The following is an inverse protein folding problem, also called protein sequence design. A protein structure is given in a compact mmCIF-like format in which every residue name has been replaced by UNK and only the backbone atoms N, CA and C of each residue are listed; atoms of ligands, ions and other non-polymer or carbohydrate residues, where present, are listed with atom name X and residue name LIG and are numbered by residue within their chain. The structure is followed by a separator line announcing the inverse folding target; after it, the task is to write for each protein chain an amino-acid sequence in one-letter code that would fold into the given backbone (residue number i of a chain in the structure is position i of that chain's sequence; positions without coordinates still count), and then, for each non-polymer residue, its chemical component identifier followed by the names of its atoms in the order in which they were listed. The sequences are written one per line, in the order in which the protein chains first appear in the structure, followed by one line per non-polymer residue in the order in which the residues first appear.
data_IF_635120526868
#
_entry.id   IF_635120526868
#
_cell.length_a   1.000
_cell.length_b   1.000
_cell.length_c   1.000
_cell.angle_alpha   90.00
_cell.angle_beta   90.00
_cell.angle_gamma   90.00
#
_symmetry.space_group_name_H-M   'P 1'
#
loop_
_entity.id
_entity.type
_entity.pdbx_description
1 polymer ?
#
# COMPACT_ATOMS: atom_id res chain seq x y z
N UNK A 1 -9.87 -6.47 8.24
CA UNK A 1 -9.41 -6.18 6.94
C UNK A 1 -9.22 -5.34 5.99
N UNK A 2 -8.05 -4.78 5.82
CA UNK A 2 -8.05 -3.60 5.70
C UNK A 2 -6.64 -3.81 4.31
N UNK A 3 -7.37 -2.78 3.20
CA UNK A 3 -6.46 -2.47 2.15
C UNK A 3 -5.84 -1.20 2.45
N UNK A 4 -4.33 -0.94 2.31
CA UNK A 4 -4.24 0.15 2.95
C UNK A 4 -3.04 0.70 1.58
N UNK A 5 -3.85 2.14 1.23
CA UNK A 5 -2.42 2.62 0.70
C UNK A 5 -1.44 3.22 0.99
N UNK A 6 -0.15 2.29 1.08
CA UNK A 6 0.92 2.58 2.12
C UNK A 6 1.65 3.78 1.02
N UNK A 7 1.75 4.60 1.99
CA UNK A 7 2.81 5.48 1.43
C UNK A 7 4.03 5.31 2.81
N UNK A 8 4.34 4.40 3.43
CA UNK A 8 4.81 3.97 4.74
C UNK A 8 5.92 4.72 4.85
N UNK A 9 6.89 5.48 3.92
CA UNK A 9 8.13 6.54 4.42
C UNK A 9 7.51 7.91 4.68
N UNK A 10 5.61 7.46 5.38
CA UNK A 10 5.17 8.83 4.65
C UNK A 10 5.45 10.11 6.10
N UNK A 11 5.64 10.11 7.30
CA UNK A 11 6.18 10.95 7.87
C UNK A 11 7.58 11.70 7.27
N UNK A 12 8.51 10.90 6.79
CA UNK A 12 9.41 11.07 6.26
C UNK A 12 9.71 11.56 5.08
N UNK A 13 8.86 11.23 3.84
CA UNK A 13 8.75 11.58 2.50
C UNK A 13 7.28 12.67 2.53
N UNK A 14 6.35 12.69 3.69
CA UNK A 14 5.73 13.60 3.16
C UNK A 14 4.37 12.99 2.65
N UNK A 15 4.73 11.61 2.45
CA UNK A 15 3.59 11.17 1.33
C UNK A 15 2.03 10.74 1.99
N UNK A 16 0.65 11.14 1.42
CA UNK A 16 -0.33 10.82 2.17
C UNK A 16 -1.28 9.34 2.19
N UNK A 17 -1.67 9.02 3.37
CA UNK A 17 -2.23 6.98 3.87
C UNK A 17 -3.26 7.58 3.78
N UNK A 18 -3.53 6.35 3.07
CA UNK A 18 -4.86 6.10 2.54
C UNK A 18 -5.58 4.88 3.42
N UNK A 19 -6.86 5.04 4.46
CA UNK A 19 -7.28 3.57 4.61
C UNK A 19 -8.61 3.06 4.47
N UNK A 20 -8.51 1.74 4.10
CA UNK A 20 -10.56 0.93 4.08
C UNK A 20 -10.74 0.26 4.91
N UNK A 21 -11.62 -0.06 5.35
CA UNK A 21 -12.09 -1.50 5.68
C UNK A 21 -13.18 -1.92 4.93
N UNK A 22 -12.97 -3.30 5.09
CA UNK A 22 -14.38 -4.16 4.22
C UNK A 22 -15.26 -4.66 5.26
N UNK A 23 -16.58 -3.66 5.28
CA UNK A 23 -17.52 -4.39 6.33
C UNK A 23 -16.95 -4.32 7.59
N UNK A 24 -16.72 -3.20 8.55
CA UNK A 24 -16.06 -3.18 9.44
C UNK A 24 -16.44 -3.70 10.95
N UNK A 25 -17.78 -3.82 10.56
CA UNK A 25 -19.38 -4.40 11.86
C UNK A 25 -18.98 -5.72 11.61
N UNK A 26 -18.68 -6.96 10.83
CA UNK A 26 -18.45 -7.92 10.54
C UNK A 26 -16.81 -8.71 10.49
N UNK A 27 -16.28 -7.70 10.08
CA UNK A 27 -14.85 -8.12 9.53
C UNK A 27 -13.67 -7.48 10.48
N UNK A 28 -14.23 -6.54 11.45
CA UNK A 28 -13.27 -6.11 12.33
C UNK A 28 -12.95 -4.47 12.00
N UNK A 29 -12.34 -3.32 12.58
CA UNK A 29 -11.36 -2.54 12.45
C UNK A 29 -10.20 -2.65 11.52
N UNK A 30 -9.50 -2.02 11.30
CA UNK A 30 -8.09 -1.80 11.24
C UNK A 30 -7.36 -2.25 12.41
N UNK A 31 -6.46 -2.91 12.48
CA UNK A 31 -5.99 -3.22 13.41
C UNK A 31 -4.77 -2.32 14.52
N UNK A 32 -4.80 -2.30 15.71
CA UNK A 32 -4.53 -1.54 16.18
C UNK A 32 -3.26 -0.95 15.85
N UNK A 33 -1.94 -1.76 15.69
CA UNK A 33 -0.44 -1.63 15.21
C UNK A 33 -0.49 -0.86 14.18
N UNK A 34 -1.29 -0.77 13.13
CA UNK A 34 -1.46 -0.01 11.50
C UNK A 34 -2.02 1.53 12.31
N UNK A 35 -3.13 1.79 13.49
CA UNK A 35 -3.72 2.86 13.38
C UNK A 35 -2.89 3.52 14.59
N UNK A 36 -1.67 2.97 15.01
CA UNK A 36 -0.70 3.55 16.10
C UNK A 36 0.12 4.89 15.38
N UNK A 37 0.30 3.92 13.99
CA UNK A 37 1.33 4.84 13.00
C UNK A 37 1.21 5.87 12.35
N UNK A 38 -0.15 5.41 12.08
CA UNK A 38 -1.13 6.63 11.16
C UNK A 38 -0.78 8.06 12.09
N UNK A 39 -0.77 9.05 10.95
CA UNK A 39 -0.87 10.65 11.15
C UNK A 39 -2.28 10.73 12.02
N UNK A 40 -2.17 10.82 12.95
CA UNK A 40 -3.41 11.43 14.10
C UNK A 40 -3.71 12.85 13.95
N UNK A 41 -3.37 13.74 12.68
CA UNK A 41 -3.45 14.94 12.76
C UNK A 41 -4.98 14.65 11.78
N UNK A 42 -5.58 16.52 11.70
CA UNK A 42 -6.74 16.26 11.23
C UNK A 42 -6.58 16.52 9.40
N UNK A 43 -5.17 16.65 9.60
CA UNK A 43 -5.07 16.21 7.61
C UNK A 43 -4.74 14.64 7.13
N UNK A 44 -5.06 13.78 8.42
CA UNK A 44 -4.68 12.29 7.99
C UNK A 44 -6.62 12.08 7.35
N UNK A 45 -6.18 10.86 6.08
CA UNK A 45 -7.68 10.54 5.35
C UNK A 45 -8.12 9.62 6.23
N UNK A 46 -9.93 10.16 6.22
CA UNK A 46 -10.49 9.29 7.13
C UNK A 46 -10.46 7.90 6.82
N UNK A 47 -10.39 6.43 7.49
CA UNK A 47 -11.27 5.64 7.18
C UNK A 47 -11.94 5.50 6.60
N UNK A 48 -12.18 4.51 5.36
CA UNK A 48 -13.36 4.32 5.06
C UNK A 48 -13.85 2.90 4.35
N UNK A 49 -14.90 3.06 5.42
CA UNK A 49 -15.56 1.26 5.39
C UNK A 49 -16.01 1.44 4.40
N UNK A 50 -16.27 0.28 3.76
CA UNK A 50 -16.60 -0.22 2.39
C UNK A 50 -17.17 -1.86 2.05
N UNK A 51 -18.41 -1.57 1.31
CA UNK A 51 -18.92 -2.77 0.63
C UNK A 51 -18.32 -3.29 -0.47
N UNK A 52 -17.81 -2.54 -1.10
CA UNK A 52 -16.68 -2.85 -2.94
C UNK A 52 -15.34 -3.29 -2.26
N UNK A 53 -15.71 -4.37 -3.26
CA UNK A 53 -13.69 -4.69 -2.74
C UNK A 53 -12.86 -3.66 -3.48
N UNK A 54 -13.27 -3.50 -4.64
CA UNK A 54 -12.21 -2.01 -4.85
C UNK A 54 -12.27 -0.85 -3.63
N UNK A 55 -10.65 -0.53 -3.28
CA UNK A 55 -11.24 0.94 -2.74
C UNK A 55 -11.63 2.60 -3.37
N UNK A 56 -11.64 2.52 -4.55
CA UNK A 56 -11.85 3.04 -5.75
C UNK A 56 -13.76 3.55 -5.18
N UNK A 57 -14.22 3.48 -4.31
CA UNK A 57 -15.35 4.29 -3.90
C UNK A 57 -15.83 5.89 -3.97
N UNK A 58 -16.55 5.75 -3.95
CA UNK A 58 -16.59 7.80 -4.18
C UNK A 58 -16.40 8.44 -3.08
N UNK A 59 -16.06 7.97 -1.68
CA UNK A 59 -15.69 8.63 -0.34
C UNK A 59 -14.10 8.75 -0.53
N UNK A 60 -13.37 7.95 -0.78
CA UNK A 60 -12.22 7.77 -1.33
C UNK A 60 -11.41 8.80 -2.21
N UNK A 61 -12.37 8.55 -3.22
CA UNK A 61 -12.16 9.56 -4.46
C UNK A 61 -12.19 10.77 -4.31
N UNK A 62 -13.42 10.79 -3.15
CA UNK A 62 -13.34 12.49 -3.13
C UNK A 62 -11.95 13.26 -2.43
N UNK A 63 -11.52 12.23 -1.38
CA UNK A 63 -10.12 12.94 -0.87
C UNK A 63 -8.91 12.56 -1.19
N UNK A 64 -8.63 11.70 -2.83
CA UNK A 64 -7.93 11.73 -3.84
C UNK A 64 -7.10 13.45 -4.01
N UNK A 65 -6.42 13.54 -4.51
CA UNK A 65 -6.21 14.80 -5.10
C UNK A 65 -6.58 14.89 -6.26
N UNK A 66 -7.14 16.13 -6.03
CA UNK A 66 -7.78 16.60 -7.66
C UNK A 66 -6.89 16.64 -8.67
N UNK A 67 -6.67 15.69 -9.87
CA UNK A 67 -5.91 15.83 -11.41
C UNK A 67 -6.31 16.49 -12.25
N UNK A 68 -4.93 18.27 -12.12
CA UNK A 68 -5.53 18.62 -13.24
C UNK A 68 -4.88 18.24 -14.79
N UNK A 69 -4.87 16.81 -14.70
CA UNK A 69 -4.20 16.13 -15.97
C UNK A 69 -2.84 15.09 -15.59
N UNK A 70 -2.14 15.25 -14.12
CA UNK A 70 -0.93 13.92 -13.77
C UNK A 70 -1.05 13.11 -13.24
N UNK A 71 -1.01 11.67 -13.88
CA UNK A 71 -1.02 10.19 -12.77
C UNK A 71 -0.26 10.56 -11.59
N UNK A 72 -1.29 9.91 -10.31
CA UNK A 72 -0.64 9.90 -9.33
C UNK A 72 0.62 8.23 -9.87
N UNK A 73 1.06 7.85 -8.66
CA UNK A 73 1.73 6.95 -8.40
C UNK A 73 1.42 6.52 -7.06
N UNK A 74 1.01 5.36 -7.12
CA UNK A 74 0.04 4.70 -6.05
C UNK A 74 0.96 3.29 -5.63
N UNK A 75 0.86 3.30 -3.94
CA UNK A 75 1.69 2.21 -3.86
C UNK A 75 0.88 1.34 -2.48
N UNK A 76 0.20 0.10 -2.81
CA UNK A 76 -0.75 -0.86 -2.22
C UNK A 76 0.18 -1.91 -1.33
N UNK A 77 -0.69 -1.90 -0.06
CA UNK A 77 -0.31 -3.32 0.92
C UNK A 77 -2.16 -3.81 1.51
N UNK A 78 -1.78 -4.28 1.99
CA UNK A 78 -3.06 -4.92 2.82
C UNK A 78 -3.48 -6.89 1.93
N UNK A 79 -4.79 -6.00 2.59
CA UNK A 79 -5.25 -8.00 1.97
C UNK A 79 -6.70 -7.83 1.66
N UNK A 80 -7.35 -8.68 0.72
CA UNK A 80 -6.70 -9.82 -0.06
C UNK A 80 -6.08 -9.63 -1.31
N UNK A 81 -4.76 -10.00 -1.73
CA UNK A 81 -3.81 -9.56 -2.64
C UNK A 81 -5.10 -10.15 -3.65
N UNK A 82 -5.73 -11.13 -4.07
CA UNK A 82 -6.28 -11.65 -4.92
C UNK A 82 -7.85 -10.95 -5.28
N UNK A 83 -8.44 -10.53 -4.25
CA UNK A 83 -9.45 -9.43 -4.46
C UNK A 83 -9.49 -8.44 -4.35
N UNK A 84 -9.26 -7.55 -3.00
CA UNK A 84 -9.51 -6.06 -2.82
C UNK A 84 -8.20 -5.49 -3.26
N UNK A 85 -7.32 -5.41 -3.04
CA UNK A 85 -5.63 -5.17 -3.48
C UNK A 85 -5.68 -5.81 -5.48
N UNK A 86 -6.38 -6.70 -6.11
CA UNK A 86 -6.32 -6.95 -7.22
C UNK A 86 -7.50 -5.63 -7.81
N UNK A 87 -8.61 -5.66 -7.34
CA UNK A 87 -9.66 -5.18 -8.07
C UNK A 87 -8.98 -2.85 -7.72
N UNK A 88 -8.61 -2.85 -6.26
CA UNK A 88 -8.47 -1.73 -6.42
C UNK A 88 -7.39 -1.27 -7.69
N UNK A 89 -6.32 -2.31 -7.57
CA UNK A 89 -4.98 -1.84 -8.44
C UNK A 89 -5.84 -1.69 -9.99
N UNK A 90 -6.06 -2.52 -10.74
CA UNK A 90 -7.40 -2.25 -11.94
C UNK A 90 -7.87 -1.28 -12.43
N UNK A 91 -8.38 -0.95 -11.32
CA UNK A 91 -9.38 0.52 -11.20
C UNK A 91 -8.68 1.43 -11.47
N UNK A 92 -7.58 1.79 -10.13
CA UNK A 92 -6.39 2.98 -10.52
C UNK A 92 -5.62 2.93 -12.12
N UNK A 93 -5.12 1.14 -12.28
CA UNK A 93 -4.49 1.36 -13.81
C UNK A 93 -5.91 2.06 -14.78
N UNK A 94 -6.91 2.10 -14.66
CA UNK A 94 -8.01 1.80 -15.59
C UNK A 94 -8.30 3.80 -15.41
N UNK A 95 -7.32 4.14 -14.43
CA UNK A 95 -8.05 5.77 -14.24
C UNK A 95 -6.51 6.22 -14.85
N UNK A 96 -5.54 5.56 -15.34
CA UNK A 96 -4.17 6.17 -16.12
C UNK A 96 -3.17 6.51 -14.63
N UNK A 97 -3.23 6.01 -13.32
CA UNK A 97 -2.67 6.09 -12.47
C UNK A 97 -1.52 4.85 -12.91
N UNK A 98 -0.53 5.32 -11.90
CA UNK A 98 0.98 4.57 -11.72
C UNK A 98 0.58 3.31 -10.71
N UNK A 99 0.56 2.09 -10.64
CA UNK A 99 0.58 1.15 -9.83
C UNK A 99 1.63 0.43 -9.14
N UNK A 100 1.83 0.49 -7.84
CA UNK A 100 2.94 -0.41 -7.44
C UNK A 100 2.28 -1.31 -6.29
N UNK A 101 3.07 -2.63 -6.29
CA UNK A 101 2.13 -3.66 -5.45
C UNK A 101 3.53 -4.45 -4.65
N UNK A 102 3.35 -3.89 -3.10
CA UNK A 102 4.14 -3.73 -2.13
C UNK A 102 4.48 -5.73 -1.73
N UNK A 103 4.98 -6.42 -2.30
CA UNK A 103 5.08 -7.79 -2.20
C UNK A 103 5.13 -8.28 -1.24
N UNK A 104 5.93 -7.43 -0.09
CA UNK A 104 5.82 -8.40 1.57
C UNK A 104 4.81 -7.34 1.95
N UNK A 105 4.51 -6.55 1.93
CA UNK A 105 3.25 -5.78 2.24
C UNK A 105 1.92 -6.77 1.86
N UNK A 106 1.49 -7.22 1.15
CA UNK A 106 0.14 -8.02 0.89
C UNK A 106 0.35 -9.70 0.81
N UNK A 107 -0.98 -10.08 1.13
CA UNK A 107 -1.25 -11.44 1.42
C UNK A 107 -2.77 -12.21 0.88
N UNK A 108 -2.72 -13.01 1.04
CA UNK A 108 -4.24 -13.31 1.01
C UNK A 108 -4.28 -14.61 2.13
N UNK A 109 -5.58 -15.06 2.52
CA UNK A 109 -6.02 -16.03 3.15
C UNK A 109 -5.30 -17.59 2.47
N UNK A 110 -5.26 -17.98 1.31
CA UNK A 110 -5.09 -19.21 0.53
C UNK A 110 -3.78 -18.39 0.00
N UNK A 111 -2.45 -18.64 0.47
CA UNK A 111 -0.92 -18.83 0.16
C UNK A 111 -0.93 -19.33 -1.51
N UNK A 112 -1.23 -20.23 -2.30
CA UNK A 112 -1.38 -20.56 -3.83
C UNK A 112 -2.13 -19.18 -4.08
N UNK A 113 -2.87 -18.60 -4.01
CA UNK A 113 -4.01 -16.87 -4.73
C UNK A 113 -2.95 -16.31 -4.47
N UNK A 114 -2.10 -15.88 -4.09
CA UNK A 114 -1.01 -14.39 -3.95
C UNK A 114 -0.20 -14.56 -4.98
N UNK A 115 0.63 -15.99 -5.70
CA UNK A 115 1.60 -15.59 -6.73
C UNK A 115 0.53 -15.19 -7.95
N UNK A 116 -0.32 -16.09 -8.42
CA UNK A 116 -1.40 -16.09 -9.28
C UNK A 116 -1.48 -14.31 -9.46
N UNK A 117 -2.18 -13.91 -8.23
CA UNK A 117 -2.69 -12.88 -8.21
C UNK A 117 -1.93 -11.33 -8.74
N UNK A 118 -0.56 -11.83 -7.81
CA UNK A 118 0.99 -10.79 -8.89
C UNK A 118 1.65 -11.15 -9.88
N UNK A 119 1.49 -12.27 -10.29
CA UNK A 119 1.76 -12.38 -11.64
C UNK A 119 0.54 -11.55 -12.92
N UNK A 120 -0.53 -11.88 -12.19
CA UNK A 120 -1.55 -11.23 -12.82
C UNK A 120 -1.81 -9.64 -13.12
N UNK A 121 -0.99 -9.01 -12.09
CA UNK A 121 -0.94 -7.33 -11.68
C UNK A 121 0.15 -7.03 -12.64
N UNK A 122 1.28 -7.71 -12.54
CA UNK A 122 2.36 -7.43 -13.08
C UNK A 122 2.20 -7.08 -15.11
N UNK A 123 1.30 -8.46 -15.01
CA UNK A 123 0.89 -8.30 -16.51
C UNK A 123 0.36 -7.46 -17.14
N UNK A 124 -0.64 -7.10 -16.28
CA UNK A 124 -2.08 -5.54 -16.58
C UNK A 124 -1.22 -4.60 -16.63
N UNK A 125 -0.01 -3.97 -15.78
CA UNK A 125 1.14 -3.04 -15.87
C UNK A 125 1.08 -2.58 -14.31
N UNK A 126 0.75 -3.33 -13.39
CA UNK A 126 1.56 -2.87 -12.10
C UNK A 126 3.28 -3.00 -12.41
N UNK A 127 3.65 -1.99 -11.26
CA UNK A 127 5.08 -2.47 -10.76
C UNK A 127 4.74 -3.80 -9.34
N UNK A 128 5.31 -4.51 -9.81
CA UNK A 128 5.52 -5.51 -8.17
C UNK A 128 6.90 -5.09 -7.74
N UNK A 129 6.79 -5.08 -6.43
CA UNK A 129 8.27 -3.96 -5.74
C UNK A 129 8.17 -4.94 -4.32
N UNK A 130 9.15 -4.49 -3.80
CA UNK A 130 9.63 -5.03 -2.04
C UNK A 130 9.38 -3.51 -1.27
N UNK A 131 9.03 -3.21 -0.20
CA UNK A 131 9.24 -2.50 0.88
C UNK A 131 10.44 -1.51 1.05
N UNK A 132 11.43 -2.09 0.74
CA UNK A 132 13.19 -1.85 0.79
C UNK A 132 13.45 -1.37 -0.23
N UNK A 133 12.66 -1.90 -1.39
CA UNK A 133 13.59 -1.72 -2.71
C UNK A 133 12.32 0.16 -2.81
N UNK A 134 11.22 0.36 -2.27
CA UNK A 134 10.59 1.06 -2.48
C UNK A 134 11.15 2.21 -2.14
N UNK A 135 11.45 2.27 -0.35
CA UNK A 135 12.10 3.27 0.24
C UNK A 135 13.31 4.09 -0.72
N UNK A 136 14.03 2.64 -0.91
CA UNK A 136 15.25 3.44 -1.62
C UNK A 136 14.77 4.32 -3.07
N UNK A 137 14.09 3.62 -3.58
CA UNK A 137 13.93 4.44 -5.19
C UNK A 137 13.38 5.56 -4.57
N UNK A 138 12.65 5.92 -3.74
CA UNK A 138 12.21 7.23 -3.47
C UNK A 138 13.21 8.10 -2.63
N UNK A 139 14.37 7.69 -2.15
CA UNK A 139 14.88 8.79 -1.80
C UNK A 139 16.13 9.08 -2.92
N UNK A 140 16.17 8.12 -4.05
CA UNK A 140 17.33 7.97 -5.50
C UNK A 140 19.09 8.15 -4.84
N UNK A 141 19.18 9.54 -3.69
CA UNK A 141 21.06 9.33 -3.99
C UNK A 141 20.94 9.45 -2.56
N UNK A 142 21.92 8.70 -1.99
CA UNK A 142 22.67 8.65 -0.51
C UNK A 142 22.69 10.41 0.35
N UNK A 143 23.22 11.19 -0.53
CA UNK A 143 22.96 12.55 -0.71
C UNK A 143 21.82 13.57 0.17
N UNK A 144 20.52 12.42 -0.20
CA UNK A 144 19.35 13.08 -0.15
C UNK A 144 19.27 13.29 1.49
N UNK A 145 18.47 14.28 2.02
CA UNK A 145 18.17 15.08 3.18
C UNK A 145 17.66 13.23 4.07
N UNK A 146 16.55 12.55 3.66
CA UNK A 146 15.92 11.70 3.99
C UNK A 146 16.78 10.79 4.08
N UNK A 147 17.82 10.32 3.43
CA UNK A 147 18.79 9.23 3.18
C UNK A 147 18.62 8.49 4.63
N UNK A 148 19.46 9.47 5.76
CA UNK A 148 19.91 9.04 6.79
C UNK A 148 18.65 8.49 7.75
N UNK A 149 17.55 9.24 7.83
CA UNK A 149 15.83 8.74 8.42
C UNK A 149 15.79 7.57 7.89
N UNK A 150 15.67 7.40 6.50
CA UNK A 150 15.42 6.39 5.47
C UNK A 150 16.14 4.69 6.32
N UNK A 151 17.72 5.38 5.82
CA UNK A 151 18.43 4.26 6.36
C UNK A 151 18.50 3.57 7.44
N UNK A 152 18.23 4.28 8.68
CA UNK A 152 17.84 3.89 10.43
C UNK A 152 17.04 2.90 10.37
N UNK A 153 15.65 3.54 9.37
CA UNK A 153 14.58 3.02 9.29
C UNK A 153 14.83 1.12 8.75
N UNK A 154 15.18 1.20 8.02
CA UNK A 154 15.54 0.25 7.28
C UNK A 154 16.48 -0.80 8.10
N UNK A 155 17.50 -0.82 8.83
CA UNK A 155 18.22 -1.41 9.52
C UNK A 155 17.50 -1.65 11.24
N UNK A 156 16.48 -1.11 11.69
CA UNK A 156 16.08 -0.87 12.56
C UNK A 156 14.91 -2.02 12.55
N UNK A 157 14.53 -2.20 11.53
CA UNK A 157 12.90 -3.00 10.72
C UNK A 157 13.82 -4.48 10.03
N UNK A 158 15.09 -4.58 9.90
CA UNK A 158 15.53 -5.58 9.11
C UNK A 158 15.31 -6.83 9.16
N UNK A 159 15.40 -7.51 10.39
CA UNK A 159 14.41 -8.62 10.60
C UNK A 159 12.97 -9.54 10.73
N UNK A 160 12.45 -8.12 10.89
CA UNK A 160 10.71 -7.94 10.20
C UNK A 160 10.95 -8.32 8.82
N UNK A 161 11.65 -7.17 8.17
CA UNK A 161 11.43 -7.13 6.73
C UNK A 161 12.42 -8.52 5.83
N UNK A 162 12.91 -9.13 6.83
CA UNK A 162 13.98 -9.99 6.19
C UNK A 162 12.41 -11.59 6.46
N UNK A 163 11.61 -11.30 7.70
CA UNK A 163 11.02 -12.13 7.42
C UNK A 163 9.93 -12.02 6.70
N UNK A 164 9.36 -10.96 6.68
CA UNK A 164 8.39 -10.47 5.53
C UNK A 164 8.50 -11.00 4.48
N UNK A 165 9.73 -11.04 3.67
CA UNK A 165 10.34 -11.03 2.33
C UNK A 165 10.51 -12.88 2.35
N UNK A 166 11.34 -13.14 3.18
CA UNK A 166 11.01 -14.81 3.37
C UNK A 166 10.08 -15.71 3.23
N UNK A 167 8.81 -14.82 3.94
CA UNK A 167 7.29 -15.39 3.88
C UNK A 167 6.31 -15.16 2.63
N UNK A 168 6.44 -13.75 2.28
CA UNK A 168 5.52 -13.22 1.20
C UNK A 168 6.55 -12.96 -0.39
N UNK A 169 7.51 -13.03 0.23
CA UNK A 169 7.90 -13.14 -1.83
C UNK A 169 8.91 -14.39 -1.90
N UNK A 170 8.20 -16.05 -1.35
CA UNK A 170 7.98 -16.82 -2.14
C UNK A 170 7.04 -17.20 -3.36
N UNK A 171 7.83 -17.60 -4.23
CA UNK A 171 7.01 -17.85 -5.69
C UNK A 171 6.94 -19.37 -5.40
#
# INVERSE_FOLDING_TARGET
MCTLILTSPAKILNIPIYVTTQNAARLGSTVSELTAILPKDSSAPVEVDKTAFSMMVPKLESQLPKHDSTPLSVFIVGIETHICVTQTALDLLALGHRVYIIQDGVSSCNAGERPVALARLAREGCTVITSESLLFELVADANDANFKPISTLVKETKDQTKAAVETFCKL
#
